data_IF_437838391276
#
_entry.id   IF_437838391276
#
_cell.length_a   1.000
_cell.length_b   1.000
_cell.length_c   1.000
_cell.angle_alpha   90.00
_cell.angle_beta   90.00
_cell.angle_gamma   90.00
#
_symmetry.space_group_name_H-M   'P 1'
#
loop_
_entity.id
_entity.type
_entity.pdbx_description
1 polymer ?
#
# COMPACT_ATOMS: atom_id res chain seq x y z
N UNK A 1 13.43 -0.93 21.40
CA UNK A 1 13.53 -1.39 19.51
C UNK A 1 12.34 -0.12 18.95
N UNK A 2 13.13 0.95 18.39
CA UNK A 2 12.56 1.93 18.18
C UNK A 2 11.77 1.83 16.82
N UNK A 3 10.88 3.13 16.61
CA UNK A 3 10.76 3.37 14.63
C UNK A 3 11.84 3.32 13.60
N UNK A 4 11.66 2.64 12.98
CA UNK A 4 12.55 2.57 11.79
C UNK A 4 12.48 4.07 10.76
N UNK A 5 12.94 5.26 11.32
CA UNK A 5 12.60 6.56 9.92
C UNK A 5 13.27 5.94 9.11
N UNK A 6 14.16 5.27 8.47
CA UNK A 6 14.58 4.95 7.30
C UNK A 6 13.76 4.27 6.60
N UNK A 7 12.96 3.10 7.27
CA UNK A 7 11.93 2.41 6.28
C UNK A 7 10.44 3.38 6.27
N UNK A 8 10.08 4.05 6.89
CA UNK A 8 8.95 5.05 7.06
C UNK A 8 9.69 6.22 5.79
N UNK A 9 10.62 6.71 5.49
CA UNK A 9 10.88 7.99 4.38
C UNK A 9 11.04 6.67 3.03
N UNK A 10 11.28 5.68 3.12
CA UNK A 10 11.44 4.74 1.67
C UNK A 10 10.41 4.71 1.43
N UNK A 11 9.04 4.13 2.31
CA UNK A 11 7.68 4.01 2.11
C UNK A 11 6.97 5.14 1.40
N UNK A 12 7.19 6.58 2.43
CA UNK A 12 6.72 7.49 1.60
C UNK A 12 7.07 8.40 0.48
N UNK A 13 8.18 7.69 0.09
CA UNK A 13 8.92 8.68 -1.27
C UNK A 13 8.57 7.22 -2.32
N UNK A 14 7.97 6.09 -2.18
CA UNK A 14 7.86 4.94 -3.21
C UNK A 14 6.90 5.64 -4.16
N UNK A 15 5.57 6.15 -3.92
CA UNK A 15 4.68 6.86 -4.72
C UNK A 15 4.74 7.49 -5.98
N UNK A 16 6.48 7.93 -5.19
CA UNK A 16 6.79 9.50 -6.40
C UNK A 16 7.86 8.84 -7.01
N UNK A 17 8.40 7.44 -6.98
CA UNK A 17 9.38 6.75 -7.86
C UNK A 17 9.37 6.82 -9.35
N UNK A 18 10.41 7.48 -9.91
CA UNK A 18 10.38 6.73 -11.74
C UNK A 18 11.26 6.09 -11.71
N UNK A 19 11.04 5.30 -12.66
CA UNK A 19 11.96 4.64 -13.53
C UNK A 19 11.84 4.79 -15.04
N UNK A 20 12.84 4.15 -15.83
CA UNK A 20 13.14 5.08 -17.33
C UNK A 20 12.42 5.98 -17.52
N UNK A 21 12.68 7.07 -16.70
CA UNK A 21 12.33 8.16 -17.28
C UNK A 21 10.68 8.56 -17.08
N UNK A 22 10.05 7.74 -16.69
CA UNK A 22 8.81 7.85 -16.19
C UNK A 22 7.94 7.42 -15.10
N UNK A 23 6.78 7.61 -14.55
CA UNK A 23 6.41 7.55 -12.94
C UNK A 23 6.52 5.73 -13.29
N UNK A 24 6.72 5.20 -11.79
CA UNK A 24 7.42 3.88 -11.78
C UNK A 24 5.68 3.05 -11.01
N UNK A 25 5.03 4.05 -10.70
CA UNK A 25 3.57 3.69 -10.70
C UNK A 25 2.46 4.83 -11.82
N UNK A 26 1.98 4.35 -12.65
CA UNK A 26 1.60 4.81 -13.63
C UNK A 26 0.05 5.71 -13.09
N UNK A 27 -0.70 5.14 -12.13
CA UNK A 27 -2.00 5.33 -11.44
C UNK A 27 -2.18 5.28 -9.89
N UNK A 28 -3.13 5.41 -9.60
CA UNK A 28 -3.61 6.18 -7.64
C UNK A 28 -3.77 4.92 -7.10
N UNK A 29 -4.00 3.56 -7.73
CA UNK A 29 -4.22 2.59 -7.31
C UNK A 29 -2.54 2.08 -7.04
N UNK A 30 -1.65 2.21 -7.92
CA UNK A 30 -0.53 1.27 -7.98
C UNK A 30 0.20 2.30 -7.31
N UNK A 31 -0.25 3.17 -7.07
CA UNK A 31 1.21 4.10 -5.80
C UNK A 31 0.33 4.12 -4.57
N UNK A 32 -0.54 3.64 -4.20
CA UNK A 32 -1.32 3.24 -3.04
C UNK A 32 -1.10 1.75 -2.58
N UNK A 33 -0.95 1.14 -3.44
CA UNK A 33 -0.42 -0.21 -3.12
C UNK A 33 1.01 -0.36 -3.14
N UNK A 34 2.08 0.40 -3.86
CA UNK A 34 3.41 0.70 -3.24
C UNK A 34 3.62 0.80 -1.76
N UNK A 35 2.82 2.13 -1.72
CA UNK A 35 2.93 2.41 -0.24
C UNK A 35 2.44 1.37 0.92
N UNK A 36 1.53 0.75 0.70
CA UNK A 36 0.97 0.06 1.59
C UNK A 36 1.59 -1.03 1.49
N UNK A 37 2.57 -1.86 0.33
CA UNK A 37 3.33 -2.84 0.55
C UNK A 37 4.62 -3.21 1.41
N UNK A 38 5.63 -0.65 0.80
CA UNK A 38 6.08 -0.51 1.91
C UNK A 38 6.67 -0.76 3.05
N UNK A 39 5.21 -0.13 3.80
CA UNK A 39 4.93 0.21 5.47
C UNK A 39 4.42 -1.36 5.65
N UNK A 40 3.96 -2.57 5.21
CA UNK A 40 3.35 -3.49 5.56
C UNK A 40 4.27 -4.56 5.47
N UNK A 41 5.54 -4.30 4.76
CA UNK A 41 7.14 -5.44 4.84
C UNK A 41 7.89 -4.59 5.31
N UNK A 42 8.46 -3.59 5.73
CA UNK A 42 9.58 -3.06 6.24
C UNK A 42 9.16 -3.01 7.37
N UNK A 43 8.24 -3.14 8.59
CA UNK A 43 8.03 -2.99 9.67
C UNK A 43 8.54 -1.55 10.40
N UNK A 44 8.18 -0.50 9.87
CA UNK A 44 8.94 0.78 10.47
C UNK A 44 8.23 1.03 12.03
N UNK A 45 7.18 1.25 11.79
CA UNK A 45 6.57 0.82 13.62
C UNK A 45 6.36 -0.36 14.17
N UNK A 46 6.82 0.06 15.54
CA UNK A 46 6.46 -0.70 16.89
C UNK A 46 5.44 -1.75 16.80
N UNK A 47 4.12 -1.63 16.53
CA UNK A 47 3.03 -2.03 16.33
C UNK A 47 2.35 -1.64 15.18
N UNK A 48 1.33 -2.49 14.86
CA UNK A 48 0.06 -2.54 14.07
C UNK A 48 0.53 -2.15 12.61
N UNK A 49 1.61 -2.52 12.17
CA UNK A 49 1.68 -2.12 10.84
C UNK A 49 1.00 -2.44 9.99
N UNK A 50 -0.09 -3.76 10.17
CA UNK A 50 -1.17 -4.26 8.73
C UNK A 50 -1.87 -3.05 8.51
N UNK A 51 -2.48 -2.58 10.11
CA UNK A 51 -3.62 -1.40 9.97
C UNK A 51 -3.44 -0.29 9.56
N UNK A 52 -2.24 0.19 10.10
CA UNK A 52 -1.40 1.79 9.57
C UNK A 52 -1.29 1.48 8.07
N UNK A 53 -0.44 0.59 7.67
CA UNK A 53 -0.47 0.23 6.31
C UNK A 53 -1.82 0.34 5.17
N UNK A 54 -3.25 -0.45 5.89
CA UNK A 54 -4.04 -0.39 5.32
C UNK A 54 -4.91 0.91 5.12
N UNK A 55 -4.84 1.97 6.26
CA UNK A 55 -5.30 3.27 6.80
C UNK A 55 -4.55 4.03 5.77
N UNK A 56 -3.11 4.25 5.54
CA UNK A 56 -2.20 4.47 4.62
C UNK A 56 -3.12 4.75 3.08
N UNK A 57 -3.35 3.50 2.79
CA UNK A 57 -3.47 3.15 1.31
C UNK A 57 -4.24 4.05 0.92
N UNK A 58 -5.64 3.83 1.59
CA UNK A 58 -7.04 5.00 2.25
C UNK A 58 -6.95 6.23 2.22
N UNK A 59 -6.12 6.95 2.89
CA UNK A 59 -5.91 8.03 3.07
C UNK A 59 -5.16 8.94 1.99
N UNK A 60 -4.21 7.98 1.06
CA UNK A 60 -3.49 7.81 -0.17
C UNK A 60 -4.70 8.59 -0.68
N UNK A 61 -5.38 7.08 -1.20
CA UNK A 61 -6.62 7.74 -2.57
C UNK A 61 -7.87 8.67 -2.00
N UNK A 62 -7.93 9.21 -0.43
CA UNK A 62 -8.98 10.15 -0.45
C UNK A 62 -8.13 11.15 -0.35
N UNK A 63 -6.99 11.97 -0.55
CA UNK A 63 -6.33 12.86 -0.46
C UNK A 63 -5.65 12.76 -2.12
N UNK A 64 -6.04 12.30 -2.79
CA UNK A 64 -5.79 12.49 -4.21
C UNK A 64 -7.25 12.27 -4.99
N UNK A 65 -8.38 12.03 -4.27
CA UNK A 65 -9.88 12.18 -4.40
C UNK A 65 -10.77 11.07 -5.28
N UNK A 66 -9.50 9.91 -5.34
CA UNK A 66 -10.30 8.88 -5.87
C UNK A 66 -11.65 8.15 -4.54
N UNK A 67 -12.10 7.86 -5.23
CA UNK A 67 -13.30 7.18 -4.60
C UNK A 67 -13.57 6.05 -4.19
N UNK A 68 -13.50 5.64 -3.16
CA UNK A 68 -13.80 3.98 -2.90
C UNK A 68 -14.88 3.50 -1.83
N UNK A 69 -15.27 2.35 -1.71
CA UNK A 69 -16.28 1.56 -1.16
C UNK A 69 -15.35 1.14 -0.06
N UNK A 70 -16.13 1.13 1.42
CA UNK A 70 -15.79 0.20 2.43
C UNK A 70 -15.72 -1.41 2.26
N UNK A 71 -14.22 -2.12 2.48
CA UNK A 71 -14.48 -3.71 2.21
C UNK A 71 -15.14 -4.17 3.22
N UNK A 72 -15.53 -5.96 2.79
CA UNK A 72 -15.59 -6.31 4.47
C UNK A 72 -14.40 -6.30 5.25
N UNK A 73 -14.30 -6.56 6.07
CA UNK A 73 -13.56 -6.79 6.93
C UNK A 73 -12.46 -7.70 7.14
N UNK A 74 -12.92 -9.01 6.56
CA UNK A 74 -12.22 -10.28 6.27
C UNK A 74 -11.56 -9.83 5.26
N UNK A 75 -12.12 -9.53 4.26
CA UNK A 75 -11.16 -9.25 3.05
C UNK A 75 -10.10 -8.48 2.68
N UNK A 76 -10.55 -7.47 3.65
CA UNK A 76 -9.64 -6.26 4.21
C UNK A 76 -8.26 -7.27 4.98
N UNK A 77 -8.23 -7.89 5.52
CA UNK A 77 -7.29 -8.59 6.20
C UNK A 77 -6.76 -9.72 5.41
N UNK A 78 -7.68 -10.82 4.60
CA UNK A 78 -6.80 -11.43 3.65
C UNK A 78 -6.22 -10.58 2.65
N UNK A 79 -6.64 -9.60 2.05
CA UNK A 79 -5.61 -8.55 1.27
C UNK A 79 -4.33 -8.36 1.76
N UNK A 80 -4.02 -7.60 3.41
CA UNK A 80 -3.34 -7.48 3.92
C UNK A 80 -2.19 -8.01 4.50
N UNK A 81 -2.90 -9.59 4.56
CA UNK A 81 -1.87 -10.65 5.14
C UNK A 81 -1.38 -11.12 3.99
N UNK A 82 -1.73 -11.35 2.84
CA UNK A 82 -1.33 -11.59 1.19
C UNK A 82 -0.12 -10.66 1.18
N UNK A 83 -0.37 -9.01 1.07
CA UNK A 83 0.74 -7.78 0.81
C UNK A 83 1.71 -8.34 1.94
N UNK A 84 1.81 -8.65 3.29
CA UNK A 84 2.57 -8.72 4.05
C UNK A 84 3.52 -9.80 4.05
N UNK A 85 3.27 -10.52 3.49
CA UNK A 85 3.76 -12.21 3.50
C UNK A 85 4.17 -11.94 1.74
N UNK A 86 4.27 -11.02 1.25
CA UNK A 86 4.89 -11.54 -0.10
C UNK A 86 4.26 -12.05 -1.61
N UNK A 87 2.94 -12.41 -0.80
CA UNK A 87 2.05 -13.08 -2.03
C UNK A 87 1.29 -12.17 -3.27
N UNK A 88 2.32 -11.38 -3.79
CA UNK A 88 2.04 -10.62 -4.87
C UNK A 88 3.51 -10.94 -5.68
N UNK A 89 4.95 -11.70 -5.06
CA UNK A 89 5.94 -11.67 -5.81
C UNK A 89 6.48 -10.56 -5.89
N UNK A 90 6.86 -9.57 -5.37
CA UNK A 90 6.86 -8.09 -5.68
C UNK A 90 6.03 -6.81 -6.93
N UNK A 91 5.55 -7.71 -7.16
CA UNK A 91 4.05 -6.97 -8.04
C UNK A 91 3.26 -6.26 -7.95
N UNK A 92 4.00 -5.42 -7.87
CA UNK A 92 2.73 -3.86 -7.65
C UNK A 92 1.80 -3.97 -8.08
N UNK A 93 2.00 -3.81 -9.10
CA UNK A 93 0.57 -3.98 -10.15
C UNK A 93 -0.75 -5.49 -9.52
N UNK A 94 -0.20 -6.22 -9.42
CA UNK A 94 -1.15 -6.84 -8.80
C UNK A 94 -1.76 -6.58 -8.04
N UNK A 95 -0.52 -6.58 -7.08
CA UNK A 95 -1.70 -5.84 -5.94
C UNK A 95 -2.78 -4.57 -5.93
N UNK A 96 -2.21 -3.94 -6.52
CA UNK A 96 -3.05 -2.94 -7.46
C UNK A 96 -4.33 -3.43 -7.25
N UNK A 97 -4.36 -4.12 -8.65
CA UNK A 97 -5.45 -4.45 -8.93
C UNK A 97 -6.43 -5.33 -7.74
N UNK A 98 -6.05 -5.95 -7.09
CA UNK A 98 -6.53 -6.58 -5.81
C UNK A 98 -7.42 -5.49 -5.05
N UNK A 99 -6.72 -4.79 -4.81
CA UNK A 99 -6.66 -3.17 -3.73
C UNK A 99 -7.79 -2.81 -4.42
N UNK A 100 -7.89 -2.25 -5.88
CA UNK A 100 -9.10 -1.88 -6.31
C UNK A 100 -9.99 -2.29 -6.68
N UNK A 101 -10.30 -3.97 -6.58
CA UNK A 101 -11.14 -4.73 -6.78
C UNK A 101 -11.56 -5.07 -5.34
N UNK A 102 -10.92 -4.91 -4.01
CA UNK A 102 -11.42 -4.71 -2.75
C UNK A 102 -12.09 -3.56 -2.78
N UNK A 103 -12.01 -2.38 -3.01
CA UNK A 103 -12.11 -1.14 -2.61
C UNK A 103 -13.11 -0.44 -3.29
N UNK A 104 -13.17 -1.36 -5.07
CA UNK A 104 -14.18 -0.10 -6.25
C UNK A 104 -14.99 -1.26 -6.44
N UNK A 105 -16.26 -2.22 -5.62
CA UNK A 105 -17.14 -2.50 -6.41
C UNK A 105 -17.67 -1.85 -7.07
#
# INVERSE_FOLDING_TARGET
MGTDLGGLLSAIARPRASLFGGDAYPDLWSKAAALGQSLARNHPLIDRNKRTAFEAMLLFLDYNGEPYADPHPDDAVAFMLRLATGGYDDAVALAAKDLRSLLGR
#
